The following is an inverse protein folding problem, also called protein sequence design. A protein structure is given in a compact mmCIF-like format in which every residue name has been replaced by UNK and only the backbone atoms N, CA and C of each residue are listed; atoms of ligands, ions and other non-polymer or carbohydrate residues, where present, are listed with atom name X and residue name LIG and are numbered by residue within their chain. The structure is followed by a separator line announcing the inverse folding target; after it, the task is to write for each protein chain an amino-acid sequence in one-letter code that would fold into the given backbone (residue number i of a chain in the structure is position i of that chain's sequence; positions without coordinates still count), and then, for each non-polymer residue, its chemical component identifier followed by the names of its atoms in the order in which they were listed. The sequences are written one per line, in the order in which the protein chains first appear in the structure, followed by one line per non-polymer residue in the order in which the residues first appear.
data_IF_953954034406
#
_entry.id   IF_953954034406
#
_cell.length_a   1.000
_cell.length_b   1.000
_cell.length_c   1.000
_cell.angle_alpha   90.00
_cell.angle_beta   90.00
_cell.angle_gamma   90.00
#
_symmetry.space_group_name_H-M   'P 1'
#
loop_
_entity.id
_entity.type
_entity.pdbx_description
1 polymer ?
#
# COMPACT_ATOMS: atom_id res chain seq x y z
N UNK A 1 -26.43 16.99 6.59
CA UNK A 1 -26.93 17.46 5.40
C UNK A 1 -25.93 18.44 4.68
N UNK A 2 -25.32 17.84 3.44
CA UNK A 2 -24.23 18.33 2.65
C UNK A 2 -24.84 19.55 2.01
N UNK A 3 -23.29 20.22 1.79
CA UNK A 3 -23.73 21.06 0.52
C UNK A 3 -22.06 21.49 0.14
N UNK A 4 -21.94 21.39 -1.49
CA UNK A 4 -20.61 21.65 -1.96
C UNK A 4 -20.43 23.28 -1.66
N UNK A 5 -19.25 23.45 -1.47
CA UNK A 5 -18.52 25.13 -1.59
C UNK A 5 -17.94 24.80 -3.19
N UNK A 6 -18.42 26.66 -3.28
CA UNK A 6 -18.70 26.80 -4.57
C UNK A 6 -16.86 27.10 -4.89
N UNK A 7 -16.06 27.67 -4.41
CA UNK A 7 -14.70 28.22 -4.19
C UNK A 7 -13.74 27.05 -3.52
N UNK A 8 -12.50 26.46 -3.90
CA UNK A 8 -11.74 26.38 -3.20
C UNK A 8 -9.90 26.63 -3.88
N UNK A 9 -9.51 27.56 -3.28
CA UNK A 9 -9.31 28.04 -2.15
C UNK A 9 -10.62 29.24 -1.61
N UNK A 10 -11.19 29.11 -0.59
CA UNK A 10 -12.24 30.41 -0.10
C UNK A 10 -12.02 30.75 1.53
N UNK A 11 -12.61 31.56 1.77
CA UNK A 11 -12.57 31.76 3.12
C UNK A 11 -14.07 31.67 3.73
N UNK A 12 -14.42 30.81 4.94
CA UNK A 12 -15.88 30.18 4.86
C UNK A 12 -16.18 30.82 6.15
N UNK A 13 -17.21 31.43 7.02
CA UNK A 13 -17.75 31.53 8.21
C UNK A 13 -19.11 30.73 8.06
N UNK A 14 -19.64 30.38 9.68
CA UNK A 14 -20.23 29.23 9.37
C UNK A 14 -21.13 30.01 10.68
N UNK A 15 -22.38 30.23 10.76
CA UNK A 15 -23.28 30.70 11.75
C UNK A 15 -23.77 29.65 12.37
N UNK A 16 -24.27 29.47 13.54
CA UNK A 16 -25.68 28.73 13.99
C UNK A 16 -26.58 29.51 15.00
N UNK A 17 -28.08 29.25 14.93
CA UNK A 17 -28.72 29.72 15.92
C UNK A 17 -30.05 29.11 16.22
N UNK A 18 -29.66 28.41 17.58
CA UNK A 18 -30.71 27.56 18.27
C UNK A 18 -30.12 27.10 19.90
N UNK A 19 -31.36 26.35 20.38
CA UNK A 19 -31.11 25.89 21.64
C UNK A 19 -30.18 24.36 22.10
N UNK A 20 -30.19 24.38 20.87
CA UNK A 20 -29.21 22.79 20.85
C UNK A 20 -27.94 22.73 19.81
N UNK A 21 -27.02 21.53 20.77
CA UNK A 21 -25.80 21.54 20.18
C UNK A 21 -25.86 21.03 18.25
N UNK A 22 -24.80 21.10 17.42
CA UNK A 22 -24.79 20.64 16.50
C UNK A 22 -23.01 20.64 15.79
N UNK A 23 -22.85 19.33 15.23
CA UNK A 23 -21.83 19.19 14.70
C UNK A 23 -21.38 19.13 13.40
N UNK A 24 -20.38 20.21 12.97
CA UNK A 24 -20.47 20.70 11.26
C UNK A 24 -18.71 19.86 10.81
N UNK A 25 -18.89 19.35 9.93
CA UNK A 25 -17.42 18.85 9.36
C UNK A 25 -17.40 19.36 8.19
N UNK A 26 -16.64 20.02 7.83
CA UNK A 26 -15.92 20.22 6.26
C UNK A 26 -14.63 19.79 5.79
N UNK A 27 -14.98 18.90 4.86
CA UNK A 27 -13.83 18.31 3.90
C UNK A 27 -13.45 18.81 2.90
N UNK A 28 -11.83 18.83 2.52
CA UNK A 28 -11.23 19.10 1.46
C UNK A 28 -10.55 17.85 0.76
N UNK A 29 -10.89 17.70 -0.81
CA UNK A 29 -10.02 17.04 -1.60
C UNK A 29 -9.16 17.45 -2.33
N UNK A 30 -8.48 17.28 -2.20
CA UNK A 30 -7.00 17.77 -3.57
C UNK A 30 -5.79 16.61 -3.43
N UNK A 31 -5.13 17.06 -4.29
CA UNK A 31 -4.33 16.32 -4.95
C UNK A 31 -2.64 17.06 -4.57
N UNK A 32 -1.69 16.67 -4.18
CA UNK A 32 -0.28 17.03 -3.84
C UNK A 32 0.55 16.44 -4.36
N UNK A 33 1.58 17.02 -5.31
CA UNK A 33 2.74 16.61 -5.16
C UNK A 33 3.17 15.74 -4.22
N UNK A 34 3.62 14.29 -4.92
CA UNK A 34 4.43 13.48 -3.80
C UNK A 34 5.31 14.13 -2.60
N UNK A 35 5.63 14.49 -1.46
CA UNK A 35 6.24 15.05 -1.04
C UNK A 35 8.04 14.08 -1.03
N UNK A 36 8.94 15.33 -1.28
CA UNK A 36 9.81 15.32 -1.45
C UNK A 36 11.06 15.18 -0.07
N UNK A 37 10.72 14.98 1.27
CA UNK A 37 11.15 14.35 2.05
C UNK A 37 11.70 13.06 2.32
N UNK A 38 12.89 13.23 2.59
CA UNK A 38 13.47 11.95 3.31
C UNK A 38 12.55 11.19 3.85
N UNK A 39 11.99 9.93 3.47
CA UNK A 39 11.22 8.93 3.54
C UNK A 39 12.19 8.19 4.49
N UNK A 40 11.97 7.58 5.70
CA UNK A 40 12.91 6.66 6.13
C UNK A 40 13.03 4.82 6.10
N UNK A 41 11.51 4.76 5.27
CA UNK A 41 10.96 3.71 4.59
C UNK A 41 11.04 3.79 3.29
N UNK A 42 11.64 2.71 2.50
CA UNK A 42 11.75 2.76 1.11
C UNK A 42 11.09 1.62 0.31
N UNK A 43 10.62 1.56 -0.39
CA UNK A 43 9.52 0.00 -1.05
C UNK A 43 10.38 0.31 -2.66
N UNK A 44 10.73 -1.07 -3.37
CA UNK A 44 10.83 -1.40 -4.81
C UNK A 44 10.01 -2.72 -4.94
N UNK A 45 9.30 -2.36 -5.93
CA UNK A 45 8.61 -3.28 -6.41
C UNK A 45 8.98 -3.81 -8.00
N UNK A 46 9.11 -4.96 -8.09
CA UNK A 46 9.31 -5.77 -9.81
C UNK A 46 8.30 -7.38 -10.13
N UNK A 47 7.81 -6.95 -11.33
CA UNK A 47 6.60 -8.04 -11.81
C UNK A 47 7.66 -9.15 -12.39
N UNK A 48 7.68 -10.50 -12.95
CA UNK A 48 8.34 -11.06 -13.90
C UNK A 48 6.95 -12.15 -13.71
N UNK A 49 6.91 -12.55 -15.18
CA UNK A 49 5.93 -13.28 -15.88
C UNK A 49 6.40 -13.64 -17.22
N UNK A 50 5.56 -14.56 -17.51
CA UNK A 50 5.25 -15.45 -18.58
C UNK A 50 4.27 -15.26 -19.82
N UNK A 51 4.83 -13.70 -20.61
CA UNK A 51 3.04 -13.53 -21.17
C UNK A 51 2.90 -14.20 -22.28
N UNK A 52 3.46 -15.68 -22.98
CA UNK A 52 3.16 -15.98 -23.87
C UNK A 52 1.74 -16.71 -23.43
N UNK A 53 0.97 -16.33 -22.51
CA UNK A 53 -0.69 -17.18 -22.26
C UNK A 53 -1.25 -16.04 -22.48
N UNK A 54 -2.36 -15.89 -23.59
CA UNK A 54 -3.83 -14.91 -23.72
C UNK A 54 -4.43 -14.86 -22.27
N UNK A 55 -4.47 -16.02 -21.55
CA UNK A 55 -5.33 -16.02 -20.21
C UNK A 55 -5.19 -17.02 -19.22
N UNK A 56 -5.53 -16.45 -17.77
CA UNK A 56 -4.74 -17.23 -16.92
C UNK A 56 -3.32 -17.29 -16.71
N UNK A 57 -2.65 -15.96 -16.98
CA UNK A 57 -1.12 -15.41 -16.64
C UNK A 57 -0.98 -15.83 -15.43
N UNK A 58 0.02 -16.29 -14.89
CA UNK A 58 1.06 -16.54 -13.32
C UNK A 58 1.83 -15.22 -13.38
N UNK A 59 2.05 -14.01 -12.82
CA UNK A 59 2.84 -13.06 -12.26
C UNK A 59 3.52 -13.43 -11.15
N UNK A 60 4.85 -12.74 -10.88
CA UNK A 60 5.13 -12.73 -9.40
C UNK A 60 5.89 -11.62 -9.14
N UNK A 61 5.03 -10.97 -7.92
CA UNK A 61 5.24 -9.87 -7.72
C UNK A 61 6.51 -9.97 -6.83
N UNK A 62 8.04 -9.60 -6.87
CA UNK A 62 9.19 -9.29 -6.10
C UNK A 62 8.61 -7.71 -5.45
N UNK A 63 9.02 -7.65 -4.58
CA UNK A 63 9.08 -6.76 -3.30
C UNK A 63 10.02 -6.26 -2.70
N UNK A 64 10.42 -5.17 -2.06
CA UNK A 64 11.76 -5.41 -1.12
C UNK A 64 11.57 -3.91 -0.46
N UNK A 65 11.66 -4.14 0.97
CA UNK A 65 11.56 -2.99 1.58
C UNK A 65 13.11 -2.74 2.26
N UNK A 66 13.23 -1.66 2.62
CA UNK A 66 14.14 -0.84 3.03
C UNK A 66 14.28 -0.05 3.84
N UNK A 67 14.98 0.31 5.20
CA UNK A 67 14.55 1.47 6.51
C UNK A 67 16.08 1.61 6.66
N UNK A 68 16.32 3.39 6.42
CA UNK A 68 17.21 4.23 6.69
C UNK A 68 17.07 5.05 7.65
N UNK A 69 16.05 5.06 8.76
CA UNK A 69 15.67 5.76 10.02
C UNK A 69 16.94 5.93 11.09
N UNK A 70 16.87 6.51 12.30
CA UNK A 70 17.81 6.96 13.17
C UNK A 70 18.33 5.56 13.93
N UNK A 71 17.16 4.54 13.91
CA UNK A 71 16.66 3.93 14.89
C UNK A 71 17.76 2.42 14.08
N UNK A 72 18.24 1.43 14.86
CA UNK A 72 19.05 -0.36 14.43
C UNK A 72 18.34 -0.59 13.72
N UNK A 73 16.55 -0.58 14.28
CA UNK A 73 15.79 -1.79 13.42
C UNK A 73 14.11 -0.67 13.53
N UNK A 74 13.19 -0.91 12.95
CA UNK A 74 11.27 -0.32 12.86
C UNK A 74 11.19 -1.22 13.99
N UNK A 75 9.87 -0.51 14.23
CA UNK A 75 8.55 -1.37 14.87
C UNK A 75 7.77 -2.47 13.80
N UNK A 76 6.47 -2.14 13.94
CA UNK A 76 5.80 -3.46 13.11
C UNK A 76 5.54 -2.29 11.38
N UNK A 77 5.69 -2.95 10.84
CA UNK A 77 5.85 -2.05 9.39
C UNK A 77 4.75 -2.79 8.52
N UNK A 78 3.80 -2.06 8.24
CA UNK A 78 2.83 -2.41 6.93
C UNK A 78 3.57 -2.74 5.82
N UNK A 79 3.03 -3.59 4.57
CA UNK A 79 3.01 -3.47 3.23
C UNK A 79 1.90 -3.95 2.64
N UNK A 80 1.03 -2.64 2.30
CA UNK A 80 -0.11 -2.96 1.78
C UNK A 80 -0.15 -2.99 -0.05
N UNK A 81 -0.36 -4.03 -0.35
CA UNK A 81 -0.73 -4.19 -1.65
C UNK A 81 -1.25 -4.14 -2.61
N UNK A 82 -1.96 -3.12 -3.54
CA UNK A 82 -3.41 -3.27 -4.10
C UNK A 82 -3.07 -4.19 -5.49
N UNK A 83 -4.06 -4.97 -5.56
CA UNK A 83 -3.80 -6.03 -7.14
C UNK A 83 -4.24 -5.49 -8.45
N UNK A 84 -3.32 -5.76 -8.84
CA UNK A 84 -3.40 -5.77 -10.60
C UNK A 84 -5.49 -5.85 -10.84
N UNK A 85 -6.04 -5.08 -11.19
CA UNK A 85 -7.42 -5.33 -12.03
C UNK A 85 -7.47 -6.48 -12.83
N UNK A 86 -8.45 -7.15 -12.18
CA UNK A 86 -8.37 -8.95 -12.84
C UNK A 86 -7.48 -10.04 -11.76
N UNK A 87 -6.58 -10.02 -11.38
CA UNK A 87 -6.00 -10.45 -10.71
C UNK A 87 -6.67 -10.74 -9.21
N UNK A 88 -5.96 -12.42 -9.13
CA UNK A 88 -5.90 -12.73 -7.66
C UNK A 88 -4.88 -13.06 -6.87
N UNK A 89 -4.96 -12.84 -5.76
CA UNK A 89 -3.09 -13.33 -5.02
C UNK A 89 -3.12 -14.76 -4.36
N UNK A 90 -1.96 -15.96 -4.55
CA UNK A 90 -1.80 -16.59 -3.56
C UNK A 90 -0.95 -15.88 -2.60
N UNK A 91 -1.28 -16.19 -1.91
CA UNK A 91 -0.39 -15.44 -0.29
C UNK A 91 0.84 -16.86 0.30
N UNK A 92 0.37 -18.35 0.31
CA UNK A 92 1.39 -19.35 0.63
C UNK A 92 2.62 -18.62 0.71
N UNK A 93 3.41 -17.69 -0.06
CA UNK A 93 4.85 -18.02 -0.08
C UNK A 93 4.93 -16.65 0.62
N UNK A 94 3.85 -15.70 1.23
CA UNK A 94 4.07 -14.83 2.37
C UNK A 94 3.97 -15.41 3.79
N UNK A 95 3.22 -16.81 3.96
CA UNK A 95 2.86 -17.10 5.42
C UNK A 95 3.85 -17.19 6.29
N UNK A 96 3.38 -16.89 7.54
CA UNK A 96 4.56 -17.10 8.57
C UNK A 96 5.10 -18.31 8.35
N UNK A 97 5.71 -19.24 8.12
CA UNK A 97 6.38 -20.59 8.17
C UNK A 97 6.68 -20.45 9.43
N UNK A 98 5.99 -21.64 10.34
CA UNK A 98 6.01 -21.98 11.94
C UNK A 98 8.19 -22.41 12.13
N UNK A 99 8.16 -23.19 11.15
CA UNK A 99 9.58 -23.46 11.37
C UNK A 99 10.93 -22.73 11.18
N UNK A 100 10.46 -21.50 10.71
CA UNK A 100 12.17 -20.58 10.61
C UNK A 100 11.88 -19.62 11.44
N UNK A 101 12.83 -19.30 12.55
CA UNK A 101 12.72 -18.47 13.58
C UNK A 101 13.14 -17.08 12.60
N UNK A 102 13.61 -17.10 11.25
CA UNK A 102 13.90 -15.82 9.94
C UNK A 102 12.46 -15.55 10.01
N UNK A 103 12.02 -15.78 9.44
CA UNK A 103 10.27 -15.31 8.70
C UNK A 103 10.22 -13.90 9.94
N UNK A 104 10.13 -12.61 9.25
CA UNK A 104 10.33 -11.42 9.78
C UNK A 104 8.63 -11.05 9.23
N UNK A 105 7.81 -12.24 8.41
CA UNK A 105 6.35 -11.37 8.54
C UNK A 105 5.48 -12.51 9.21
N UNK A 106 4.50 -11.71 10.40
CA UNK A 106 4.20 -12.13 11.63
C UNK A 106 2.04 -12.48 11.01
N UNK A 107 2.00 -11.62 9.87
CA UNK A 107 0.89 -11.93 9.11
C UNK A 107 0.19 -11.30 8.42
N UNK A 108 -0.51 -12.31 6.77
CA UNK A 108 -1.01 -11.52 6.18
C UNK A 108 -2.88 -11.77 5.75
N UNK A 109 -3.10 -10.82 5.57
CA UNK A 109 -3.98 -10.56 5.79
C UNK A 109 -4.82 -10.33 4.07
N UNK A 110 -5.73 -10.51 3.68
CA UNK A 110 -6.39 -10.49 2.18
C UNK A 110 -7.98 -9.13 2.63
N UNK A 111 -7.83 -8.60 1.87
CA UNK A 111 -9.43 -7.69 1.84
C UNK A 111 -9.76 -6.74 0.96
N UNK A 112 -10.65 -6.87 0.41
CA UNK A 112 -10.80 -6.34 -1.04
C UNK A 112 -10.29 -6.86 -1.92
N UNK A 113 -9.13 -5.78 -2.71
CA UNK A 113 -8.45 -6.17 -3.88
C UNK A 113 -7.09 -5.52 -3.31
N UNK A 114 -6.89 -6.05 -1.96
CA UNK A 114 -5.73 -5.53 -1.08
C UNK A 114 -5.09 -6.85 -0.77
N UNK A 115 -3.72 -6.98 -0.35
CA UNK A 115 -3.11 -7.95 0.50
C UNK A 115 -1.83 -7.11 1.46
N UNK A 116 -2.36 -7.51 2.76
CA UNK A 116 -1.82 -6.63 3.64
C UNK A 116 -0.57 -7.42 4.55
N UNK A 117 1.04 -7.05 4.50
CA UNK A 117 1.76 -8.12 4.82
C UNK A 117 2.08 -7.24 6.10
N UNK A 118 1.98 -8.23 7.33
CA UNK A 118 2.76 -7.37 8.34
C UNK A 118 3.72 -7.94 8.83
N UNK A 119 5.16 -7.01 8.71
CA UNK A 119 6.51 -7.12 9.47
C UNK A 119 6.74 -7.04 10.81
N UNK A 120 6.88 -7.65 11.69
CA UNK A 120 7.43 -7.69 12.54
C UNK A 120 8.77 -6.42 12.60
N UNK A 121 9.37 -6.23 12.01
CA UNK A 121 10.65 -5.16 11.68
C UNK A 121 11.02 -5.38 10.50
N UNK A 122 11.58 -4.21 10.20
CA UNK A 122 12.78 -3.98 9.38
C UNK A 122 13.64 -3.25 9.93
N UNK A 123 15.39 -4.45 9.53
CA UNK A 123 16.46 -3.66 10.30
C UNK A 123 16.96 -3.30 9.58
N UNK A 124 17.79 -1.87 10.39
CA UNK A 124 18.50 -0.63 9.31
C UNK A 124 19.44 -1.13 8.31
N UNK A 125 19.31 -0.74 7.17
CA UNK A 125 20.75 -1.00 5.86
C UNK A 125 20.20 -2.44 5.90
N UNK A 126 19.53 -3.38 5.80
CA UNK A 126 19.22 -4.66 5.36
C UNK A 126 17.69 -4.65 4.25
N UNK A 127 17.96 -4.82 3.19
CA UNK A 127 17.21 -4.85 2.42
C UNK A 127 16.33 -6.60 2.52
N UNK A 128 15.03 -6.36 2.89
CA UNK A 128 13.95 -7.42 3.38
C UNK A 128 12.80 -7.37 1.71
N UNK A 129 13.54 -8.72 1.39
CA UNK A 129 12.36 -9.18 -0.18
C UNK A 129 11.62 -9.99 0.36
N UNK A 130 10.61 -9.66 -0.58
CA UNK A 130 9.53 -11.09 -0.39
C UNK A 130 8.99 -11.57 -1.86
N UNK A 131 7.99 -12.16 -1.90
CA UNK A 131 7.52 -12.85 -3.02
C UNK A 131 6.16 -12.78 -2.85
N UNK A 132 5.42 -12.32 -3.88
CA UNK A 132 3.71 -12.29 -3.83
C UNK A 132 3.40 -13.36 -5.27
N UNK A 133 2.80 -14.60 -5.32
CA UNK A 133 2.43 -14.90 -6.65
C UNK A 133 0.74 -14.45 -6.92
N UNK A 134 0.54 -13.98 -8.01
CA UNK A 134 -0.72 -12.81 -8.62
C UNK A 134 -1.17 -13.82 -9.77
N UNK A 135 -2.27 -14.10 -10.08
CA UNK A 135 -3.19 -15.09 -10.46
C UNK A 135 -4.08 -14.52 -11.25
N UNK A 136 -4.26 -14.02 -12.61
CA UNK A 136 -5.21 -13.58 -13.46
C UNK A 136 -6.74 -14.94 -13.28
N UNK A 137 -7.93 -14.01 -13.15
CA UNK A 137 -8.85 -14.57 -12.76
C UNK A 137 -9.80 -14.18 -13.91
N UNK A 138 -9.50 -12.50 -14.29
CA UNK A 138 -10.35 -11.98 -15.70
C UNK A 138 -9.21 -11.38 -16.56
N UNK A 139 -9.65 -11.50 -17.46
CA UNK A 139 -8.83 -10.55 -18.46
C UNK A 139 -9.13 -9.36 -18.60
N UNK A 140 -8.31 -8.19 -18.76
CA UNK A 140 -8.12 -6.80 -18.51
C UNK A 140 -6.94 -6.40 -19.50
N UNK A 141 -8.05 -4.86 -20.84
CA UNK A 141 -7.23 -4.53 -21.70
C UNK A 141 -6.65 -3.50 -20.81
N UNK A 142 -5.91 -2.66 -21.52
CA UNK A 142 -5.05 -1.47 -21.07
C UNK A 142 -4.85 -1.50 -19.42
N UNK A 143 -4.36 -2.48 -18.87
CA UNK A 143 -4.04 -2.74 -17.16
C UNK A 143 -2.85 -1.46 -17.01
N UNK A 144 -3.44 -0.89 -16.16
CA UNK A 144 -2.70 0.36 -15.10
C UNK A 144 -1.94 -0.19 -14.14
N UNK A 145 -0.83 0.42 -13.86
CA UNK A 145 0.15 0.10 -12.96
C UNK A 145 -0.56 0.02 -11.58
N UNK A 146 -0.52 -1.27 -10.40
CA UNK A 146 -0.42 -0.59 -9.11
C UNK A 146 -0.15 -0.17 -8.00
N UNK A 147 -0.57 0.17 -7.17
CA UNK A 147 0.30 0.82 -6.09
C UNK A 147 0.65 -0.08 -4.79
N UNK A 148 1.65 -0.17 -4.86
CA UNK A 148 2.27 -0.91 -3.35
C UNK A 148 2.50 -0.04 -2.10
N UNK A 149 2.48 0.41 -1.07
CA UNK A 149 2.95 1.50 -0.12
C UNK A 149 3.19 0.10 0.94
N UNK A 150 4.39 0.96 1.58
CA UNK A 150 4.77 0.87 3.40
C UNK A 150 5.05 1.96 3.86
N UNK A 151 4.59 1.44 5.18
CA UNK A 151 4.26 2.36 6.37
C UNK A 151 4.51 1.77 7.79
N UNK A 152 5.06 2.39 8.72
CA UNK A 152 4.88 1.77 9.77
C UNK A 152 3.65 1.92 10.48
N UNK A 153 3.13 1.03 11.42
CA UNK A 153 1.84 0.69 11.98
C UNK A 153 1.22 2.19 13.00
N UNK A 154 2.67 2.49 13.69
CA UNK A 154 2.02 3.45 14.72
C UNK A 154 2.14 4.98 14.30
N UNK A 155 3.23 5.51 12.65
CA UNK A 155 3.28 6.59 12.15
C UNK A 155 3.40 6.50 10.59
N UNK A 156 2.09 6.62 10.69
CA UNK A 156 1.03 6.45 8.69
C UNK A 156 1.86 7.41 8.32
N UNK A 157 2.98 8.70 8.57
CA UNK A 157 3.03 9.97 7.99
C UNK A 157 4.50 9.50 7.70
N UNK A 158 5.42 8.24 8.05
CA UNK A 158 6.24 8.03 7.14
C UNK A 158 6.00 6.79 6.32
N UNK A 159 5.46 7.37 5.20
CA UNK A 159 4.50 6.44 4.08
C UNK A 159 5.20 6.58 3.07
N UNK A 160 5.90 5.73 1.91
CA UNK A 160 6.54 5.25 1.00
C UNK A 160 5.93 4.31 0.40
N UNK A 161 5.49 4.87 -1.17
CA UNK A 161 4.66 4.41 -2.07
C UNK A 161 5.94 3.80 -3.37
N UNK A 162 5.03 2.91 -4.28
CA UNK A 162 5.79 2.72 -5.85
C UNK A 162 4.67 2.75 -6.05
N UNK A 163 4.50 2.19 -7.84
CA UNK A 163 4.11 1.19 -8.74
C UNK A 163 4.36 0.19 -9.38
N UNK A 164 3.62 -0.88 -9.23
CA UNK A 164 4.34 -2.06 -10.24
C UNK A 164 3.59 -2.11 -11.24
N UNK A 165 3.99 -2.49 -12.39
CA UNK A 165 3.23 -2.90 -13.20
C UNK A 165 3.20 -3.91 -13.99
N UNK A 166 2.14 -4.93 -14.76
CA UNK A 166 2.68 -5.81 -15.59
C UNK A 166 2.94 -5.42 -17.40
N UNK A 167 4.45 -5.78 -17.81
CA UNK A 167 4.59 -5.95 -18.81
C UNK A 167 3.82 -6.97 -20.30
N UNK A 168 3.30 -8.00 -19.56
CA UNK A 168 1.75 -8.56 -19.86
C UNK A 168 0.27 -7.40 -20.54
#
# INVERSE_FOLDING_TARGET
QEKQLQNVPANYSIEVKGSTCVSVQMAQFYNIPTPTEAKTLSIDAKIEGDCKKTYGQHLLLNFTVKYDGPQAKTNMVIVDIKLLSGFTADTSMLEPQSTSSASLVERVDSKDDHVIVYLKEVPKNIAVSHQLQLKQILPVKNLKPAVIKVYDYYQTSDLSETLYSSHC
#
